data_IF_494256691498
#
_entry.id   IF_494256691498
#
_cell.length_a   1.000
_cell.length_b   1.000
_cell.length_c   1.000
_cell.angle_alpha   90.00
_cell.angle_beta   90.00
_cell.angle_gamma   90.00
#
_symmetry.space_group_name_H-M   'P 1'
#
loop_
_entity.id
_entity.type
_entity.pdbx_description
1 polymer ?
#
# COMPACT_ATOMS: atom_id res chain seq x y z
N UNK A 1 7.81 -40.82 -44.31
CA UNK A 1 8.51 -39.52 -43.84
C UNK A 1 7.36 -38.84 -42.76
N UNK A 2 7.29 -38.66 -41.58
CA UNK A 2 6.04 -38.14 -40.96
C UNK A 2 6.27 -36.90 -40.78
N UNK A 3 5.33 -35.64 -41.21
CA UNK A 3 5.61 -34.57 -41.15
C UNK A 3 4.75 -33.96 -39.37
N UNK A 4 5.78 -33.91 -38.90
CA UNK A 4 5.62 -33.44 -37.55
C UNK A 4 4.98 -32.34 -37.53
N UNK A 5 3.89 -31.94 -37.72
CA UNK A 5 3.42 -30.42 -38.12
C UNK A 5 3.57 -30.13 -36.38
N UNK A 6 4.78 -29.32 -35.64
CA UNK A 6 4.08 -29.04 -34.58
C UNK A 6 3.20 -27.95 -35.10
N UNK A 7 2.27 -28.21 -33.32
CA UNK A 7 1.26 -27.02 -33.24
C UNK A 7 1.40 -25.99 -33.56
N UNK A 8 1.86 -25.31 -34.58
CA UNK A 8 1.57 -23.66 -34.07
C UNK A 8 0.27 -23.15 -33.42
N UNK A 9 0.62 -22.93 -31.91
CA UNK A 9 -0.26 -22.42 -31.28
C UNK A 9 0.18 -20.90 -31.24
N UNK A 10 -0.93 -20.35 -31.74
CA UNK A 10 -1.06 -18.76 -32.06
C UNK A 10 -0.43 -17.74 -30.40
N UNK A 11 0.42 -17.22 -30.42
CA UNK A 11 0.61 -16.32 -29.58
C UNK A 11 -0.13 -15.63 -28.67
N UNK A 12 -1.46 -15.85 -29.10
CA UNK A 12 -2.72 -15.61 -27.99
C UNK A 12 -3.11 -17.35 -27.12
N UNK A 13 -3.23 -18.09 -27.59
CA UNK A 13 -3.53 -19.54 -27.04
C UNK A 13 -2.43 -19.44 -25.89
N UNK A 14 -0.96 -19.10 -26.25
CA UNK A 14 0.20 -18.99 -25.05
C UNK A 14 -0.26 -18.23 -23.84
N UNK A 15 -0.35 -16.79 -24.14
CA UNK A 15 -0.92 -15.81 -23.17
C UNK A 15 -2.28 -16.18 -22.13
N UNK A 16 -3.53 -16.81 -23.30
CA UNK A 16 -4.45 -17.41 -22.09
C UNK A 16 -3.98 -18.36 -21.52
N UNK A 17 -2.97 -19.26 -21.61
CA UNK A 17 -2.79 -20.15 -20.46
C UNK A 17 -2.01 -19.71 -19.80
N UNK A 18 -1.11 -18.87 -20.17
CA UNK A 18 -0.56 -18.54 -18.67
C UNK A 18 -1.45 -17.82 -18.08
N UNK A 19 -1.93 -16.75 -18.30
CA UNK A 19 -3.37 -16.06 -17.88
C UNK A 19 -3.91 -16.69 -16.58
N UNK A 20 -4.51 -17.75 -17.07
CA UNK A 20 -5.18 -18.90 -16.92
C UNK A 20 -4.53 -19.79 -15.80
N UNK A 21 -3.27 -20.42 -15.65
CA UNK A 21 -2.65 -20.84 -15.02
C UNK A 21 -2.39 -19.53 -13.39
N UNK A 22 -2.20 -18.13 -13.84
CA UNK A 22 -1.71 -17.17 -12.87
C UNK A 22 -2.66 -16.94 -11.86
N UNK A 23 -4.28 -16.95 -12.88
CA UNK A 23 -5.60 -17.04 -11.78
C UNK A 23 -5.59 -17.99 -11.45
N UNK A 24 -5.26 -18.97 -11.56
CA UNK A 24 -5.67 -20.83 -11.02
C UNK A 24 -4.68 -20.71 -9.54
N UNK A 25 -3.48 -19.93 -9.47
CA UNK A 25 -2.64 -20.47 -8.39
C UNK A 25 -3.38 -19.32 -7.71
N UNK A 26 -3.71 -18.33 -8.04
CA UNK A 26 -4.47 -16.76 -6.74
C UNK A 26 -5.82 -17.77 -5.93
N UNK A 27 -6.84 -18.10 -7.14
CA UNK A 27 -7.38 -18.60 -6.46
C UNK A 27 -7.43 -19.66 -5.57
N UNK A 28 -6.47 -20.89 -5.65
CA UNK A 28 -6.27 -21.82 -4.86
C UNK A 28 -5.39 -21.15 -3.67
N UNK A 29 -4.64 -20.08 -3.77
CA UNK A 29 -3.76 -19.76 -2.33
C UNK A 29 -4.91 -18.94 -1.60
N UNK A 30 -5.96 -17.87 -2.65
CA UNK A 30 -6.68 -17.67 -1.71
C UNK A 30 -7.94 -18.22 -0.91
N UNK A 31 -8.59 -18.95 -1.54
CA UNK A 31 -9.00 -20.74 -0.70
C UNK A 31 -8.14 -21.40 0.37
N UNK A 32 -7.20 -21.79 0.05
CA UNK A 32 -6.32 -22.36 0.97
C UNK A 32 -5.75 -21.58 2.25
N UNK A 33 -5.46 -19.99 2.19
CA UNK A 33 -5.50 -19.14 3.24
C UNK A 33 -6.54 -17.97 3.36
N UNK A 34 -7.30 -18.51 2.55
CA UNK A 34 -8.58 -17.71 3.32
C UNK A 34 -8.54 -16.01 2.55
N UNK A 35 -9.33 -15.02 2.37
CA UNK A 35 -9.17 -14.01 1.51
C UNK A 35 -9.00 -13.07 2.73
N UNK A 36 -9.19 -13.27 4.14
CA UNK A 36 -8.98 -12.69 5.25
C UNK A 36 -7.74 -11.62 5.27
N UNK A 37 -6.26 -13.12 5.36
CA UNK A 37 -4.81 -12.90 5.42
C UNK A 37 -4.27 -12.00 3.97
N UNK A 38 -5.10 -12.17 2.70
CA UNK A 38 -4.59 -11.60 1.40
C UNK A 38 -5.22 -9.99 1.37
N UNK A 39 -6.15 -9.84 2.28
CA UNK A 39 -6.86 -8.60 2.21
C UNK A 39 -6.18 -7.86 3.18
N UNK A 40 -5.88 -8.28 4.77
CA UNK A 40 -5.14 -7.67 5.66
C UNK A 40 -3.51 -7.62 5.20
N UNK A 41 -2.68 -8.10 4.32
CA UNK A 41 -1.75 -7.64 3.40
C UNK A 41 -2.03 -6.31 2.78
N UNK A 42 -2.75 -7.12 1.74
CA UNK A 42 -3.00 -6.07 1.10
C UNK A 42 -3.66 -4.58 1.98
N UNK A 43 -4.24 -4.18 2.27
CA UNK A 43 -4.86 -2.99 3.20
C UNK A 43 -3.36 -2.66 4.80
N UNK A 44 -2.92 -4.01 4.77
CA UNK A 44 -1.80 -3.56 6.02
C UNK A 44 -1.10 -2.51 5.49
N UNK A 45 -0.74 -2.01 4.12
CA UNK A 45 0.03 -0.55 3.08
C UNK A 45 -1.20 -0.17 3.33
N UNK A 46 -2.39 0.04 3.83
CA UNK A 46 -3.30 1.23 4.10
C UNK A 46 -3.31 1.61 5.51
N UNK A 47 -2.49 1.67 6.50
CA UNK A 47 -2.47 1.44 7.60
C UNK A 47 -3.47 0.26 8.90
N UNK A 48 -2.83 -0.53 8.98
CA UNK A 48 -2.63 -1.48 10.22
C UNK A 48 -1.54 -1.07 11.66
N UNK A 49 -2.33 -1.15 12.26
CA UNK A 49 -1.59 -1.50 13.54
C UNK A 49 -1.03 -0.10 14.13
N UNK A 50 0.22 0.53 13.71
CA UNK A 50 0.85 2.00 14.07
C UNK A 50 1.87 2.31 13.59
N UNK A 51 1.49 3.71 12.70
CA UNK A 51 2.01 4.29 11.99
C UNK A 51 2.82 5.53 11.87
N UNK A 52 3.18 5.72 13.40
CA UNK A 52 3.71 7.03 13.36
C UNK A 52 5.15 6.86 13.16
N UNK A 53 5.51 6.50 13.47
CA UNK A 53 6.77 6.16 12.09
C UNK A 53 7.12 6.80 10.89
N UNK A 54 6.17 5.92 10.20
CA UNK A 54 5.69 5.99 8.27
C UNK A 54 5.36 7.56 8.65
N UNK A 55 4.56 8.25 9.60
CA UNK A 55 3.96 9.27 9.17
C UNK A 55 4.81 10.46 9.42
N UNK A 56 5.79 10.39 10.72
CA UNK A 56 6.98 11.21 10.54
C UNK A 56 7.84 11.46 9.66
N UNK A 57 8.10 9.89 9.30
CA UNK A 57 9.07 9.81 8.01
C UNK A 57 8.30 10.77 6.90
N UNK A 58 6.95 10.67 6.55
CA UNK A 58 6.19 11.53 4.96
C UNK A 58 6.27 12.81 5.47
N UNK A 59 5.60 13.65 7.12
CA UNK A 59 5.91 14.74 6.99
C UNK A 59 7.48 15.21 7.27
N UNK A 60 8.59 14.80 7.25
CA UNK A 60 9.76 15.35 7.52
C UNK A 60 10.37 15.20 5.93
N UNK A 61 9.65 14.10 5.47
CA UNK A 61 10.06 14.59 3.69
C UNK A 61 9.59 15.49 2.94
N UNK A 62 7.93 15.56 3.44
CA UNK A 62 6.99 17.00 2.73
C UNK A 62 8.03 18.24 3.21
N UNK A 63 8.72 18.13 4.35
CA UNK A 63 9.12 19.20 5.10
C UNK A 63 10.02 19.30 4.24
N UNK A 64 10.94 18.14 3.80
CA UNK A 64 12.67 18.81 3.14
C UNK A 64 12.24 19.21 1.54
N UNK A 65 11.16 18.61 1.07
CA UNK A 65 11.04 19.56 0.02
C UNK A 65 9.97 20.70 -0.33
N UNK A 66 9.82 21.25 0.73
CA UNK A 66 8.83 22.49 0.80
C UNK A 66 7.49 22.34 0.31
N UNK A 67 6.96 21.04 0.66
CA UNK A 67 5.75 20.83 0.09
C UNK A 67 4.72 21.76 1.19
N UNK A 68 4.54 22.56 1.08
CA UNK A 68 3.26 23.47 2.01
C UNK A 68 2.20 22.66 2.25
N UNK A 69 1.21 22.35 0.32
CA UNK A 69 0.23 22.05 0.64
C UNK A 69 0.48 20.18 1.24
N UNK A 70 1.25 19.21 1.40
CA UNK A 70 1.89 18.03 1.84
C UNK A 70 2.06 17.94 3.09
N UNK A 71 2.65 19.25 3.61
CA UNK A 71 2.59 19.10 5.03
C UNK A 71 1.19 19.87 6.13
N UNK A 72 1.11 21.25 5.47
CA UNK A 72 -0.29 21.81 5.98
C UNK A 72 -1.51 21.52 5.64
N UNK A 73 -1.69 21.13 4.69
CA UNK A 73 -3.39 20.85 3.83
C UNK A 73 -3.63 19.09 4.05
N UNK A 74 -2.98 18.59 3.86
CA UNK A 74 -2.84 16.76 3.44
C UNK A 74 -3.43 16.25 4.60
N UNK A 75 -4.46 15.84 4.53
CA UNK A 75 -5.02 14.94 5.62
C UNK A 75 -4.18 13.26 6.10
N UNK A 76 -3.96 13.03 7.00
CA UNK A 76 -3.38 11.86 7.28
C UNK A 76 -4.08 11.08 8.10
N UNK A 77 -4.00 9.91 8.74
CA UNK A 77 -4.52 9.60 9.79
C UNK A 77 -3.45 8.91 10.55
N UNK A 78 -3.01 8.98 11.92
CA UNK A 78 -2.12 8.61 12.83
C UNK A 78 -2.53 7.49 13.71
N UNK A 79 -2.43 6.04 13.64
CA UNK A 79 -2.77 5.47 14.53
C UNK A 79 -1.24 5.08 15.85
N UNK A 80 -1.62 5.27 17.07
CA UNK A 80 -0.71 4.80 17.61
C UNK A 80 -0.48 3.68 18.56
N UNK A 81 -1.46 3.06 18.58
CA UNK A 81 -2.26 1.49 18.80
C UNK A 81 -2.53 1.44 17.98
N UNK A 82 -2.90 -0.53 18.58
CA UNK A 82 -3.78 -1.28 17.21
C UNK A 82 -4.95 -0.83 18.16
N UNK A 83 -5.37 -0.60 18.94
CA UNK A 83 -6.50 -0.43 20.43
C UNK A 83 -6.17 0.74 20.38
N UNK A 84 -5.96 1.60 20.09
CA UNK A 84 -6.22 3.34 19.86
C UNK A 84 -7.07 4.01 18.83
N UNK A 85 -7.73 4.93 19.29
CA UNK A 85 -8.28 5.88 18.02
C UNK A 85 -7.91 6.43 17.06
N UNK A 86 -7.84 5.66 15.97
CA UNK A 86 -7.44 6.58 14.68
C UNK A 86 -7.72 8.21 14.81
N UNK A 87 -6.52 8.56 14.92
CA UNK A 87 -6.53 10.15 14.83
C UNK A 87 -6.49 10.83 13.20
N UNK A 88 -7.37 11.39 12.33
CA UNK A 88 -7.46 12.30 11.53
C UNK A 88 -6.50 13.47 11.73
N UNK A 89 -5.79 14.42 11.08
CA UNK A 89 -5.25 15.28 11.41
C UNK A 89 -4.03 15.43 9.88
N UNK A 90 -3.43 16.75 10.08
CA UNK A 90 -2.10 17.22 8.99
C UNK A 90 -0.74 16.63 9.65
N UNK A 91 0.28 17.24 9.61
CA UNK A 91 1.80 17.17 10.33
C UNK A 91 1.41 18.03 10.90
N UNK A 92 1.34 19.24 10.85
CA UNK A 92 1.12 20.37 11.85
C UNK A 92 0.76 20.00 13.33
N UNK A 93 -1.02 19.42 12.87
CA UNK A 93 -1.44 18.85 14.08
C UNK A 93 -0.48 17.79 14.72
N UNK A 94 0.07 17.13 13.88
CA UNK A 94 0.46 15.50 14.54
C UNK A 94 1.98 16.28 15.09
N UNK A 95 2.78 17.52 14.83
CA UNK A 95 3.76 18.28 15.36
C UNK A 95 3.21 19.02 16.93
N UNK A 96 2.26 19.28 16.96
CA UNK A 96 1.57 20.28 18.19
C UNK A 96 1.27 18.75 18.87
N UNK A 97 0.91 17.39 18.63
CA UNK A 97 1.09 16.95 19.58
C UNK A 97 1.97 16.17 19.77
N UNK A 98 2.95 16.28 19.09
CA UNK A 98 4.53 15.53 19.41
C UNK A 98 4.56 14.37 18.80
N UNK A 99 3.60 13.95 18.16
CA UNK A 99 4.53 12.57 17.33
C UNK A 99 5.17 12.92 16.12
N UNK A 100 5.32 14.20 15.61
CA UNK A 100 6.52 14.25 14.42
C UNK A 100 7.21 15.43 14.74
N UNK A 101 8.53 15.67 14.34
CA UNK A 101 9.28 16.79 14.14
C UNK A 101 8.45 18.10 13.87
N UNK A 102 9.00 19.08 14.17
CA UNK A 102 8.19 20.64 13.99
C UNK A 102 9.38 21.06 12.87
N UNK A 103 8.44 21.41 11.57
CA UNK A 103 9.20 22.05 10.27
C UNK A 103 8.68 23.45 10.45
N UNK A 104 10.30 23.84 9.47
CA UNK A 104 10.07 25.92 9.25
C UNK A 104 9.02 26.06 8.50
N UNK A 105 8.23 25.45 7.61
CA UNK A 105 7.32 25.45 6.96
C UNK A 105 6.69 26.20 7.17
N UNK A 106 5.88 27.85 6.44
CA UNK A 106 4.79 28.13 7.11
C UNK A 106 3.32 27.21 6.64
N UNK A 107 2.66 27.18 7.65
CA UNK A 107 0.94 26.75 7.46
C UNK A 107 0.79 27.88 7.90
#
# INVERSE_FOLDING_TARGET
MENKKGQQMTLGTIIAIVLGLVVLVFLIYGFSTGWGSLWEKVTGLGGGDVNVDTMSTACTLACQQDNQYGFCNQSRTIVVSADAAKEAGNCTSFATKGYVDKCSITC
#
